data_IF_546054182102
#
_entry.id   IF_546054182102
#
_cell.length_a   1.000
_cell.length_b   1.000
_cell.length_c   1.000
_cell.angle_alpha   90.00
_cell.angle_beta   90.00
_cell.angle_gamma   90.00
#
_symmetry.space_group_name_H-M   'P 1'
#
loop_
_entity.id
_entity.type
_entity.pdbx_description
1 polymer ?
#
# COMPACT_ATOMS: atom_id res chain seq x y z
N UNK A 1 11.17 -20.37 -10.22
CA UNK A 1 11.80 -19.73 -9.96
C UNK A 1 10.61 -18.86 -8.99
N UNK A 2 11.05 -18.59 -7.64
CA UNK A 2 10.51 -18.12 -6.93
C UNK A 2 10.70 -16.36 -6.78
N UNK A 3 9.64 -15.21 -6.74
CA UNK A 3 10.32 -13.65 -7.10
C UNK A 3 11.10 -13.67 -5.39
N UNK A 4 12.12 -12.97 -5.66
CA UNK A 4 12.83 -12.41 -4.80
C UNK A 4 11.84 -11.63 -3.37
N UNK A 5 12.41 -12.59 -2.05
CA UNK A 5 12.05 -11.93 -1.24
C UNK A 5 12.35 -11.05 -0.63
N UNK A 6 11.33 -9.87 -1.16
CA UNK A 6 12.26 -8.43 -0.31
C UNK A 6 11.80 -8.34 1.10
N UNK A 7 12.62 -8.30 1.75
CA UNK A 7 13.46 -8.89 3.52
C UNK A 7 12.88 -6.49 3.43
N UNK A 8 11.69 -6.31 3.79
CA UNK A 8 11.15 -5.36 4.15
C UNK A 8 11.97 -4.87 5.32
N UNK A 9 13.28 -3.76 5.36
CA UNK A 9 13.73 -3.40 7.15
C UNK A 9 12.58 -3.09 8.65
N UNK A 10 11.72 -4.38 9.36
CA UNK A 10 10.91 -4.20 10.05
C UNK A 10 11.14 -3.20 11.09
N UNK A 11 11.41 -1.87 10.99
CA UNK A 11 12.50 -1.36 12.11
C UNK A 11 11.50 -1.20 12.97
N UNK A 12 10.28 -1.75 13.66
CA UNK A 12 9.91 -1.24 14.93
C UNK A 12 8.95 -2.16 15.32
N UNK A 13 9.14 -3.63 16.45
CA UNK A 13 8.20 -4.53 16.84
C UNK A 13 7.92 -5.84 15.82
N UNK A 14 8.32 -7.00 16.19
CA UNK A 14 8.45 -8.17 15.69
C UNK A 14 6.73 -8.62 15.01
N UNK A 15 5.77 -8.10 16.30
CA UNK A 15 4.50 -8.14 15.95
C UNK A 15 3.65 -7.69 15.04
N UNK A 16 4.56 -6.63 14.39
CA UNK A 16 3.97 -5.61 13.27
C UNK A 16 4.65 -6.21 11.99
N UNK A 17 4.95 -7.18 12.12
CA UNK A 17 5.54 -8.23 10.74
C UNK A 17 4.49 -8.75 10.55
N UNK A 18 4.22 -8.86 9.07
CA UNK A 18 3.15 -9.54 8.30
C UNK A 18 3.42 -11.51 8.42
N UNK A 19 2.43 -11.94 8.77
CA UNK A 19 2.30 -13.63 9.09
C UNK A 19 2.71 -14.11 7.80
N UNK A 20 2.96 -14.82 6.82
CA UNK A 20 2.99 -15.57 5.71
C UNK A 20 1.86 -16.06 4.92
N UNK A 21 0.51 -15.93 6.04
CA UNK A 21 -0.78 -15.85 5.31
C UNK A 21 -1.02 -14.11 4.58
N UNK A 22 -0.51 -13.21 5.93
CA UNK A 22 -0.87 -11.64 5.37
C UNK A 22 0.44 -11.26 4.23
N UNK A 23 1.16 -11.99 3.96
CA UNK A 23 2.03 -11.82 2.69
C UNK A 23 1.22 -11.87 1.48
N UNK A 24 1.20 -13.13 1.69
CA UNK A 24 0.49 -13.73 0.42
C UNK A 24 -0.81 -12.87 -0.08
N UNK A 25 -1.36 -13.17 0.98
CA UNK A 25 -2.64 -11.41 1.23
C UNK A 25 -2.48 -10.55 0.58
N UNK A 26 -0.87 -9.97 0.92
CA UNK A 26 -0.46 -8.31 0.34
C UNK A 26 -0.21 -8.55 -0.96
N UNK A 27 0.22 -9.68 -1.67
CA UNK A 27 0.98 -9.70 -2.91
C UNK A 27 -0.11 -9.62 -3.91
N UNK A 28 -1.44 -10.92 -3.36
CA UNK A 28 -2.66 -10.73 -4.46
C UNK A 28 -3.25 -9.61 -3.92
N UNK A 29 -3.52 -8.54 -3.07
CA UNK A 29 -3.90 -7.06 -3.07
C UNK A 29 -3.15 -6.72 -3.99
N UNK A 30 -1.96 -6.08 -4.10
CA UNK A 30 -1.23 -5.30 -5.00
C UNK A 30 -0.93 -5.93 -5.81
N UNK A 31 -1.24 -7.35 -6.70
CA UNK A 31 -1.34 -7.56 -7.79
C UNK A 31 -2.75 -6.79 -8.62
N UNK A 32 -3.99 -6.96 -7.50
CA UNK A 32 -5.10 -6.86 -8.01
C UNK A 32 -5.12 -5.02 -8.34
N UNK A 33 -4.42 -4.22 -7.15
CA UNK A 33 -4.54 -3.34 -7.10
C UNK A 33 -3.85 -2.46 -8.41
N UNK A 34 -2.37 -2.96 -8.78
CA UNK A 34 -1.63 -2.50 -10.07
C UNK A 34 -2.32 -2.71 -10.97
N UNK A 35 -2.85 -3.76 -11.20
CA UNK A 35 -3.74 -4.20 -12.28
C UNK A 35 -4.58 -2.89 -12.78
N UNK A 36 -5.32 -2.61 -11.81
CA UNK A 36 -6.66 -1.35 -11.72
C UNK A 36 -6.04 -0.19 -12.14
N UNK A 37 -4.90 -0.15 -11.15
CA UNK A 37 -4.25 1.89 -11.60
C UNK A 37 -3.59 1.35 -12.50
N UNK A 38 -2.83 0.42 -13.05
CA UNK A 38 -2.40 0.88 -14.72
C UNK A 38 -3.63 0.70 -15.66
N UNK A 39 -4.47 -0.06 -16.11
CA UNK A 39 -5.06 0.19 -16.70
C UNK A 39 -6.49 1.04 -16.65
N UNK A 40 -6.69 1.62 -15.72
CA UNK A 40 -7.26 3.00 -15.69
C UNK A 40 -6.60 4.30 -15.70
N UNK A 41 -5.26 4.30 -15.49
CA UNK A 41 -4.65 5.19 -15.67
C UNK A 41 -5.06 6.08 -14.53
N UNK A 42 -4.78 5.11 -13.01
CA UNK A 42 -5.37 6.11 -11.96
C UNK A 42 -3.87 6.91 -11.55
N UNK A 43 -3.62 7.82 -11.36
CA UNK A 43 -2.98 8.81 -10.45
C UNK A 43 -3.01 9.17 -9.37
N UNK A 44 -2.99 8.29 -8.11
CA UNK A 44 -2.68 8.01 -6.57
C UNK A 44 -1.97 9.27 -6.09
N UNK A 45 -1.00 9.77 -6.46
CA UNK A 45 0.56 10.06 -5.72
C UNK A 45 0.33 11.58 -5.14
N UNK A 46 -0.92 12.20 -6.83
CA UNK A 46 -1.11 13.69 -6.51
C UNK A 46 -2.59 13.44 -5.43
N UNK A 47 -3.31 12.60 -4.96
CA UNK A 47 -4.39 12.67 -3.90
C UNK A 47 -3.77 12.76 -2.58
N UNK A 48 -2.54 11.97 -2.60
CA UNK A 48 -2.00 11.62 -1.38
C UNK A 48 -1.33 13.27 -0.83
N UNK A 49 -0.42 13.36 -2.05
CA UNK A 49 0.43 14.73 -1.66
C UNK A 49 -0.52 16.03 -1.19
N UNK A 50 -2.06 15.71 -1.75
CA UNK A 50 -3.14 16.65 -1.41
C UNK A 50 -3.00 16.78 0.10
N UNK A 51 -3.07 15.28 0.27
CA UNK A 51 -3.38 15.48 1.67
C UNK A 51 -2.21 15.42 2.76
N UNK A 52 -1.05 15.68 2.40
CA UNK A 52 -0.27 15.97 3.28
C UNK A 52 0.26 16.50 2.91
N UNK A 53 -0.10 17.97 3.85
CA UNK A 53 0.17 19.57 3.65
C UNK A 53 1.37 19.57 4.46
N UNK A 54 2.16 18.82 5.48
CA UNK A 54 3.77 18.93 5.80
C UNK A 54 4.77 18.48 4.63
N UNK A 55 4.20 17.45 3.62
CA UNK A 55 5.10 16.87 2.78
C UNK A 55 6.30 15.98 3.43
N UNK A 56 5.33 14.93 4.77
CA UNK A 56 5.91 14.11 5.47
C UNK A 56 6.29 12.70 4.40
N UNK A 57 5.52 12.44 3.24
CA UNK A 57 5.71 11.39 2.97
C UNK A 57 4.45 10.34 3.88
N UNK A 58 3.63 10.99 4.23
CA UNK A 58 2.76 10.29 5.20
C UNK A 58 1.51 10.77 5.49
N UNK A 59 0.46 9.74 5.80
CA UNK A 59 -0.96 10.27 5.96
C UNK A 59 -1.81 9.53 6.98
N UNK A 60 -2.50 10.35 7.73
CA UNK A 60 -3.68 8.98 8.81
C UNK A 60 -4.61 7.68 7.72
N UNK A 61 -4.11 6.72 8.44
CA UNK A 61 -5.18 6.17 7.64
C UNK A 61 -6.33 5.92 6.73
N UNK A 62 -7.52 6.43 7.83
CA UNK A 62 -8.51 6.98 7.06
C UNK A 62 -8.27 7.82 6.02
N UNK A 63 -7.64 8.48 5.91
CA UNK A 63 -7.14 9.33 5.01
C UNK A 63 -6.76 8.30 3.66
N UNK A 64 -5.82 7.41 3.91
CA UNK A 64 -5.58 6.51 2.72
C UNK A 64 -6.81 5.65 2.57
N UNK A 65 -8.03 5.06 3.43
CA UNK A 65 -8.86 4.51 2.83
C UNK A 65 -9.94 5.46 1.60
N UNK A 66 -10.21 6.82 2.31
CA UNK A 66 -10.84 7.54 1.69
C UNK A 66 -10.26 7.93 0.07
N UNK A 67 -9.56 7.71 0.00
CA UNK A 67 -8.72 8.26 -0.71
C UNK A 67 -8.82 6.27 -1.92
N UNK A 68 -8.42 5.62 -1.60
CA UNK A 68 -8.94 4.68 -2.68
C UNK A 68 -10.25 4.72 -2.64
N UNK A 69 -11.35 4.69 -1.90
CA UNK A 69 -12.94 4.49 -2.57
C UNK A 69 -12.91 5.69 -3.05
N UNK A 70 -12.52 6.69 -3.34
CA UNK A 70 -12.86 8.11 -3.99
C UNK A 70 -12.41 7.11 -5.71
N UNK A 71 -11.35 6.47 -5.68
CA UNK A 71 -10.78 5.95 -6.61
C UNK A 71 -11.71 4.90 -7.38
N UNK A 72 -12.69 4.25 -6.41
CA UNK A 72 -13.33 3.17 -7.11
C UNK A 72 -12.23 1.80 -6.62
N UNK A 73 -11.53 1.81 -5.74
CA UNK A 73 -10.40 0.35 -5.26
C UNK A 73 -11.22 -0.05 -4.14
N UNK A 74 -12.40 -0.27 -4.15
CA UNK A 74 -12.72 -0.26 -2.41
C UNK A 74 -11.26 -1.91 -1.77
N UNK A 75 -11.54 -1.75 -0.19
CA UNK A 75 -10.56 -2.63 0.00
C UNK A 75 -11.92 -3.42 1.19
N UNK A 76 -11.91 -4.35 1.40
CA UNK A 76 -12.06 -4.96 2.69
C UNK A 76 -11.66 -4.81 3.69
N UNK A 77 -12.08 -4.62 5.08
CA UNK A 77 -11.18 -4.48 6.16
C UNK A 77 -10.15 -5.43 6.52
N UNK A 78 -10.25 -6.84 6.00
CA UNK A 78 -8.75 -7.64 6.16
C UNK A 78 -8.11 -7.24 5.09
N UNK A 79 -8.20 -6.23 3.89
CA UNK A 79 -7.31 -6.62 2.90
C UNK A 79 -6.62 -4.70 3.22
N UNK A 80 -7.61 -3.64 3.85
CA UNK A 80 -7.10 -2.90 4.69
C UNK A 80 -6.26 -2.72 6.07
N UNK A 81 -6.72 -3.65 6.69
CA UNK A 81 -5.72 -3.86 7.74
C UNK A 81 -4.10 -4.48 7.43
N UNK A 82 -4.53 -5.31 6.40
CA UNK A 82 -3.12 -5.79 6.37
C UNK A 82 -2.28 -5.13 5.46
N UNK A 83 -2.52 -4.21 4.53
CA UNK A 83 -2.18 -3.07 3.41
C UNK A 83 -1.63 -1.42 4.95
N UNK A 84 -2.45 -1.52 6.01
CA UNK A 84 -2.10 -0.86 6.83
C UNK A 84 -0.69 -1.65 7.62
N UNK A 85 -0.76 -2.21 7.87
CA UNK A 85 0.15 -3.18 9.16
C UNK A 85 1.52 -3.31 8.26
N UNK A 86 1.50 -2.96 6.60
CA UNK A 86 2.98 -3.61 6.12
C UNK A 86 3.22 -1.93 5.56
N UNK A 87 2.50 -0.63 5.71
CA UNK A 87 3.00 0.47 5.27
C UNK A 87 2.93 1.47 6.48
N UNK A 88 2.43 0.94 7.97
CA UNK A 88 2.39 1.61 9.31
C UNK A 88 4.00 2.24 9.08
N UNK A 89 4.13 3.72 9.75
CA UNK A 89 5.07 4.12 10.26
C UNK A 89 4.76 4.62 11.79
N UNK A 90 5.75 4.14 12.66
CA UNK A 90 5.58 4.30 14.10
C UNK A 90 4.31 3.90 14.31
N UNK A 91 2.99 3.07 14.03
CA UNK A 91 1.83 2.85 14.17
C UNK A 91 0.68 3.68 14.34
N UNK A 92 1.16 4.52 13.82
CA UNK A 92 0.45 6.22 13.51
C UNK A 92 0.24 6.55 12.44
N UNK A 93 0.74 6.24 11.43
CA UNK A 93 0.92 7.34 9.90
C UNK A 93 1.18 5.78 8.59
N UNK A 94 -0.03 6.06 7.72
CA UNK A 94 0.72 5.68 6.61
C UNK A 94 1.40 5.64 5.55
N UNK A 95 2.49 4.94 5.54
CA UNK A 95 3.62 5.67 4.34
C UNK A 95 3.28 5.37 2.97
N UNK A 96 2.65 6.56 2.18
CA UNK A 96 1.80 6.61 0.80
C UNK A 96 3.14 6.43 -0.10
N UNK A 97 4.48 6.85 0.12
CA UNK A 97 5.08 6.99 -0.61
C UNK A 97 6.22 5.44 -0.96
N UNK A 98 6.15 4.86 0.11
CA UNK A 98 6.34 3.41 0.36
C UNK A 98 5.67 2.77 -0.44
N UNK A 99 4.26 2.77 -0.18
CA UNK A 99 3.27 2.02 -0.72
C UNK A 99 2.67 2.49 -2.26
N UNK A 100 3.26 3.66 -2.81
CA UNK A 100 3.16 4.59 -4.43
C UNK A 100 4.55 3.57 -5.10
N UNK A 101 5.78 3.51 -4.42
CA UNK A 101 6.74 2.90 -5.19
C UNK A 101 6.97 1.18 -5.33
N UNK A 102 5.71 0.92 -4.26
CA UNK A 102 5.81 -0.81 -4.00
C UNK A 102 5.01 -0.82 -5.56
N UNK A 103 3.71 0.11 -5.46
CA UNK A 103 2.38 -0.47 -6.18
C UNK A 103 2.90 -0.28 -7.75
N UNK A 104 3.77 0.62 -7.73
CA UNK A 104 4.52 0.79 -9.81
C UNK A 104 5.10 -1.06 -10.06
N UNK A 105 5.78 -1.32 -8.77
CA UNK A 105 6.75 -3.01 -9.32
C UNK A 105 5.56 -3.24 -10.07
N UNK A 106 4.33 -3.16 -9.09
CA UNK A 106 3.50 -3.94 -9.62
C UNK A 106 1.96 -3.99 -10.57
N UNK A 107 2.63 -2.41 -11.44
CA UNK A 107 1.77 -1.84 -12.56
C UNK A 107 2.33 -2.72 -13.70
N UNK A 108 4.11 -2.71 -13.71
CA UNK A 108 5.07 -3.09 -14.30
C UNK A 108 4.73 -4.69 -14.62
N UNK A 109 4.43 -5.82 -14.47
CA UNK A 109 3.67 -6.79 -14.47
C UNK A 109 2.95 -7.27 -15.49
N UNK A 110 2.34 -5.52 -15.95
CA UNK A 110 1.58 -6.04 -16.91
C UNK A 110 1.44 -4.83 -17.57
N UNK A 111 2.38 -5.82 -19.08
CA UNK A 111 2.73 -4.89 -20.86
C UNK A 111 1.51 -5.45 -21.37
#
# INVERSE_FOLDING_TARGET
MKPPVHVIPTFLDPRDALTSEEEEALHTIMLRLGEVVKKHRILLKPHFQDKDKTKSGKITFTRFRSIMDFHKLPLTDDQFRVICKRFAYQGIEFNYVEFDEILKKYENFYQ
#
